data_IF_816967971965
#
_entry.id   IF_816967971965
#
_cell.length_a   1.000
_cell.length_b   1.000
_cell.length_c   1.000
_cell.angle_alpha   90.00
_cell.angle_beta   90.00
_cell.angle_gamma   90.00
#
_symmetry.space_group_name_H-M   'P 1'
#
loop_
_entity.id
_entity.type
_entity.pdbx_description
1 polymer ?
#
# COMPACT_ATOMS: atom_id res chain seq x y z
N UNK A 1 -8.42 -22.29 3.80
CA UNK A 1 -9.10 -21.19 4.31
C UNK A 1 -9.36 -19.82 3.27
N UNK A 2 -10.50 -19.45 3.70
CA UNK A 2 -10.76 -18.58 2.62
C UNK A 2 -10.65 -16.79 3.26
N UNK A 3 -10.04 -16.22 2.35
CA UNK A 3 -10.39 -14.80 2.52
C UNK A 3 -10.59 -13.94 2.35
N UNK A 4 -11.81 -13.15 2.69
CA UNK A 4 -12.91 -12.47 2.48
C UNK A 4 -12.13 -11.25 2.49
N UNK A 5 -12.45 -10.05 1.71
CA UNK A 5 -11.70 -8.82 1.31
C UNK A 5 -13.39 -8.12 1.21
N UNK A 6 -13.24 -6.84 1.79
CA UNK A 6 -14.35 -6.18 1.73
C UNK A 6 -13.33 -4.75 1.39
N UNK A 7 -13.95 -4.14 0.68
CA UNK A 7 -13.18 -2.48 1.06
C UNK A 7 -14.92 -1.60 0.30
N UNK A 8 -13.89 -0.20 1.63
CA UNK A 8 -15.08 0.95 1.48
C UNK A 8 -14.23 2.39 0.70
N UNK A 9 -15.25 2.95 0.20
CA UNK A 9 -14.43 4.38 -0.19
C UNK A 9 -14.87 5.52 -0.27
N UNK A 10 -14.40 6.24 0.43
CA UNK A 10 -14.48 7.48 1.13
C UNK A 10 -13.95 8.55 0.13
N UNK A 11 -14.90 9.51 0.17
CA UNK A 11 -14.66 10.40 -1.07
C UNK A 11 -14.42 12.06 -0.66
N UNK A 12 -13.60 12.61 -0.65
CA UNK A 12 -13.36 14.10 -0.13
C UNK A 12 -12.86 15.23 -1.44
N UNK A 13 -12.67 16.32 -1.40
CA UNK A 13 -12.39 16.93 -2.45
C UNK A 13 -11.52 16.72 -3.44
N UNK A 14 -10.76 16.40 -1.98
CA UNK A 14 -9.09 16.56 -2.50
C UNK A 14 -8.32 15.36 -2.17
N UNK A 15 -9.55 14.23 -1.32
CA UNK A 15 -9.04 13.04 -1.57
C UNK A 15 -9.55 11.92 -1.57
N UNK A 16 -9.04 10.52 -1.94
CA UNK A 16 -10.44 9.34 -1.70
C UNK A 16 -9.42 8.26 -0.85
N UNK A 17 -10.25 7.98 0.06
CA UNK A 17 -9.37 6.69 0.85
C UNK A 17 -10.35 5.44 1.07
N UNK A 18 -9.58 4.65 0.04
CA UNK A 18 -9.91 2.97 -0.07
C UNK A 18 -9.94 2.11 1.06
N UNK A 19 -10.66 1.94 1.94
CA UNK A 19 -10.65 0.86 3.11
C UNK A 19 -10.55 -0.42 2.59
N UNK A 20 -9.86 -1.42 2.99
CA UNK A 20 -9.58 -2.74 2.92
C UNK A 20 -10.17 -3.50 4.43
N UNK A 21 -10.68 -4.45 4.35
CA UNK A 21 -10.78 -5.04 5.92
C UNK A 21 -11.17 -6.11 5.50
N UNK A 22 -10.98 -7.47 5.96
CA UNK A 22 -11.26 -8.59 6.87
C UNK A 22 -11.27 -8.82 7.98
N UNK A 23 -11.93 -10.03 8.27
CA UNK A 23 -12.42 -10.86 10.03
C UNK A 23 -10.60 -10.39 10.16
N UNK A 24 -9.45 -10.14 9.38
CA UNK A 24 -7.85 -10.97 9.51
C UNK A 24 -7.59 -9.84 9.79
N UNK A 25 -7.55 -8.83 9.10
CA UNK A 25 -6.95 -7.74 9.17
C UNK A 25 -7.14 -6.67 8.45
N UNK A 26 -6.88 -5.80 7.88
CA UNK A 26 -7.20 -4.38 7.14
C UNK A 26 -5.55 -3.45 7.07
N UNK A 27 -6.28 -2.60 5.49
CA UNK A 27 -5.22 -1.65 5.04
C UNK A 27 -5.62 -0.54 4.67
N UNK A 28 -5.30 0.63 4.97
CA UNK A 28 -5.33 1.86 4.33
C UNK A 28 -4.87 2.76 3.18
N UNK A 29 -5.64 2.78 2.05
CA UNK A 29 -4.99 3.25 1.11
C UNK A 29 -5.57 5.01 0.74
N UNK A 30 -4.82 5.86 1.23
CA UNK A 30 -5.24 7.36 0.94
C UNK A 30 -4.79 7.83 -0.28
N UNK A 31 -5.51 8.69 -1.61
CA UNK A 31 -5.26 8.85 -2.95
C UNK A 31 -5.60 10.38 -2.66
N UNK A 32 -4.71 11.65 -2.37
CA UNK A 32 -4.62 12.59 -2.50
C UNK A 32 -4.11 13.41 -3.66
N UNK A 33 -4.86 14.46 -4.29
CA UNK A 33 -4.68 15.33 -5.14
C UNK A 33 -4.36 16.74 -5.31
N UNK A 34 -3.62 17.14 -5.88
CA UNK A 34 -2.70 18.45 -5.62
C UNK A 34 -4.28 19.40 -5.95
N UNK A 35 -3.73 20.61 -5.44
CA UNK A 35 -4.56 21.61 -5.84
C UNK A 35 -5.49 21.78 -7.38
N UNK A 36 -4.37 21.73 -7.94
CA UNK A 36 -4.66 21.37 -9.57
C UNK A 36 -5.32 20.26 -10.38
N UNK A 37 -5.04 19.37 -9.58
CA UNK A 37 -5.90 18.00 -9.73
C UNK A 37 -5.42 17.41 -10.72
N UNK A 38 -4.09 17.68 -10.83
CA UNK A 38 -2.65 16.90 -12.02
C UNK A 38 -2.28 15.87 -11.06
N UNK A 39 -1.66 16.34 -9.73
CA UNK A 39 -0.85 15.28 -9.34
C UNK A 39 -1.31 14.58 -8.23
N UNK A 40 -0.87 13.57 -8.08
CA UNK A 40 -2.10 12.34 -7.32
C UNK A 40 -0.44 11.45 -6.20
N UNK A 41 -0.88 11.27 -4.88
CA UNK A 41 0.06 10.50 -4.32
C UNK A 41 -0.89 9.62 -3.18
N UNK A 42 -0.48 8.74 -3.53
CA UNK A 42 -0.88 7.55 -2.91
C UNK A 42 0.19 6.86 -1.76
N UNK A 43 -1.09 7.18 -0.17
CA UNK A 43 -0.30 6.53 1.32
C UNK A 43 -0.79 5.49 1.80
N UNK A 44 0.10 4.32 2.02
CA UNK A 44 -0.85 3.08 2.75
C UNK A 44 -0.36 3.12 4.06
N UNK A 45 -1.57 2.76 4.94
CA UNK A 45 -1.26 3.21 6.54
C UNK A 45 -2.01 2.04 6.69
N UNK A 46 -2.13 1.94 8.44
CA UNK A 46 -2.92 1.06 8.97
C UNK A 46 -2.81 -0.50 8.37
N UNK A 47 -1.79 -1.03 7.63
CA UNK A 47 -1.79 -2.13 7.42
C UNK A 47 -1.63 -2.83 9.00
N UNK A 48 -2.31 -3.64 8.99
CA UNK A 48 -2.24 -4.40 10.06
C UNK A 48 -3.12 -6.07 9.88
N UNK A 49 -2.47 -7.13 10.63
CA UNK A 49 -3.36 -8.63 10.55
C UNK A 49 -2.87 -9.16 11.93
N UNK A 50 -4.60 -9.41 12.30
CA UNK A 50 -4.47 -10.05 13.81
C UNK A 50 -3.81 -11.10 14.08
N UNK A 51 -3.03 -10.57 15.81
CA UNK A 51 -2.39 -11.63 15.67
C UNK A 51 -2.01 -13.17 15.38
N UNK A 52 -3.46 -13.66 15.34
CA UNK A 52 -3.65 -14.95 15.81
C UNK A 52 -3.61 -15.48 13.79
N UNK A 53 -3.25 -14.58 12.92
CA UNK A 53 -3.23 -15.09 11.45
C UNK A 53 -1.70 -14.34 10.54
N UNK A 54 -1.33 -14.39 11.40
CA UNK A 54 0.06 -13.82 10.94
C UNK A 54 0.78 -14.77 10.69
N UNK A 55 2.23 -14.76 9.66
CA UNK A 55 2.54 -15.50 9.00
C UNK A 55 2.02 -16.61 7.97
N UNK A 56 0.73 -16.09 7.64
CA UNK A 56 0.02 -17.08 6.34
C UNK A 56 -0.19 -16.09 5.47
N UNK A 57 0.56 -14.77 4.67
CA UNK A 57 1.12 -13.76 4.04
C UNK A 57 -0.56 -12.99 3.74
N UNK A 58 -1.56 -13.21 4.99
CA UNK A 58 -2.06 -12.05 4.40
C UNK A 58 -2.05 -10.40 4.81
N UNK A 59 -1.09 -10.27 5.19
CA UNK A 59 -0.26 -8.93 5.35
C UNK A 59 -0.06 -8.22 3.65
N UNK A 60 0.39 -9.22 2.91
CA UNK A 60 0.90 -9.73 1.71
C UNK A 60 -0.49 -9.23 0.44
N UNK A 61 -1.76 -10.14 0.75
CA UNK A 61 -2.42 -9.79 0.36
C UNK A 61 -3.46 -8.34 0.48
N UNK A 62 -3.25 -7.96 1.56
CA UNK A 62 -3.82 -6.81 2.02
C UNK A 62 -3.23 -5.31 1.08
N UNK A 63 -1.38 -5.33 1.38
CA UNK A 63 -0.80 -4.85 0.63
C UNK A 63 -0.82 -4.57 -0.96
N UNK A 64 -0.60 -5.62 -1.50
CA UNK A 64 -1.42 -6.04 -3.09
C UNK A 64 -2.34 -5.25 -3.52
N UNK A 65 -3.90 -5.60 -2.32
CA UNK A 65 -4.76 -5.06 -3.19
C UNK A 65 -4.83 -3.46 -3.01
N UNK A 66 -4.02 -2.79 -2.22
CA UNK A 66 -3.94 -1.21 -2.34
C UNK A 66 -3.08 -1.10 -3.31
N UNK A 67 -2.21 -1.61 -3.42
CA UNK A 67 -1.02 -1.27 -4.66
C UNK A 67 -2.42 -1.39 -6.10
N UNK A 68 -2.70 -2.29 -5.99
CA UNK A 68 -3.78 -2.71 -7.38
C UNK A 68 -4.56 -1.32 -7.86
N UNK A 69 -5.16 -1.01 -6.03
CA UNK A 69 -6.21 0.08 -6.53
C UNK A 69 -5.65 1.07 -6.74
N UNK A 70 -4.62 1.62 -6.24
CA UNK A 70 -3.50 2.54 -6.37
C UNK A 70 -3.38 2.72 -8.02
N UNK A 71 -2.78 1.83 -8.58
CA UNK A 71 -2.66 1.69 -10.25
C UNK A 71 -4.15 2.24 -10.81
N UNK A 72 -5.14 1.69 -10.32
CA UNK A 72 -6.61 2.37 -11.30
C UNK A 72 -6.46 3.67 -10.95
N UNK A 73 -5.99 4.16 -10.31
CA UNK A 73 -6.28 5.65 -10.08
C UNK A 73 -4.82 6.41 -10.61
N UNK A 74 -4.20 5.65 -11.67
CA UNK A 74 -3.26 6.01 -12.33
C UNK A 74 -2.30 6.74 -11.32
N UNK A 75 -2.11 6.13 -10.45
CA UNK A 75 -0.88 6.71 -8.90
C UNK A 75 0.36 5.70 -9.65
N UNK A 76 1.29 6.65 -9.62
CA UNK A 76 3.10 5.74 -10.28
C UNK A 76 3.56 5.53 -9.23
N UNK A 77 3.21 6.13 -8.00
CA UNK A 77 4.15 5.84 -6.97
C UNK A 77 3.38 5.72 -5.86
N UNK A 78 4.06 4.63 -4.71
CA UNK A 78 3.08 4.63 -3.92
C UNK A 78 4.32 4.37 -2.55
N UNK A 79 3.69 5.50 -1.38
CA UNK A 79 4.66 5.11 -0.05
C UNK A 79 3.77 4.78 1.00
N UNK A 80 4.70 4.46 2.12
CA UNK A 80 4.13 4.35 2.93
C UNK A 80 5.36 4.73 4.55
N UNK A 81 4.83 4.74 5.46
CA UNK A 81 5.86 5.35 6.74
C UNK A 81 6.26 3.95 7.52
N UNK A 82 7.25 4.10 8.11
CA UNK A 82 7.91 2.94 8.92
C UNK A 82 8.78 4.05 10.01
N UNK A 83 8.16 3.83 11.15
CA UNK A 83 8.09 4.65 12.28
C UNK A 83 8.74 3.34 14.02
N UNK A 84 9.73 4.10 14.76
CA UNK A 84 10.05 3.44 15.61
C UNK A 84 8.40 4.12 16.97
N UNK A 85 8.12 2.68 17.47
CA UNK A 85 8.88 1.50 18.08
C UNK A 85 8.40 0.18 17.15
N UNK A 86 7.98 0.43 15.94
CA UNK A 86 7.56 -0.54 14.78
C UNK A 86 8.58 -1.68 15.05
N UNK A 87 8.76 -2.67 15.17
CA UNK A 87 10.35 -4.06 14.90
C UNK A 87 10.77 -2.85 13.68
N UNK A 88 11.82 -3.93 13.66
CA UNK A 88 12.67 -3.14 12.37
C UNK A 88 12.94 -4.48 11.40
N UNK A 89 11.99 -5.68 11.72
CA UNK A 89 11.49 -6.97 11.04
C UNK A 89 10.71 -6.40 10.04
N UNK A 90 9.66 -5.30 10.40
CA UNK A 90 8.58 -4.98 9.55
C UNK A 90 9.03 -3.96 8.16
N UNK A 91 10.20 -3.12 8.54
CA UNK A 91 10.94 -2.32 7.49
C UNK A 91 11.31 -3.57 6.58
N UNK A 92 11.91 -4.47 7.24
CA UNK A 92 12.87 -5.39 6.20
C UNK A 92 11.96 -5.78 5.27
N UNK A 93 10.55 -6.55 5.61
CA UNK A 93 9.75 -7.16 5.05
C UNK A 93 9.06 -5.94 4.24
N UNK A 94 8.97 -4.72 4.35
CA UNK A 94 8.54 -3.65 3.23
C UNK A 94 9.68 -3.84 2.16
N UNK A 95 10.68 -3.73 2.51
CA UNK A 95 11.86 -4.03 1.72
C UNK A 95 12.04 -5.06 0.91
N UNK A 96 11.50 -6.17 1.45
CA UNK A 96 11.72 -6.77 0.65
C UNK A 96 9.92 -7.31 -0.76
N UNK A 97 9.24 -6.50 -0.04
CA UNK A 97 7.94 -6.41 -0.86
C UNK A 97 7.90 -5.16 -2.07
N UNK A 98 9.43 -4.92 -2.47
CA UNK A 98 9.99 -4.07 -3.50
C UNK A 98 9.79 -2.52 -3.12
N UNK A 99 9.48 -2.50 -1.69
CA UNK A 99 9.85 -0.62 -1.28
C UNK A 99 11.15 -0.98 -1.28
N UNK A 100 11.53 0.75 -1.20
CA UNK A 100 13.04 1.21 -0.79
C UNK A 100 12.74 2.93 -0.22
N UNK A 101 13.90 3.18 0.37
CA UNK A 101 13.52 3.99 1.29
C UNK A 101 13.86 5.76 0.85
N UNK A 102 13.26 6.16 0.91
CA UNK A 102 12.73 7.42 0.16
C UNK A 102 13.52 8.68 1.27
N UNK A 103 12.99 8.45 2.39
CA UNK A 103 13.46 9.79 3.52
C UNK A 103 13.98 8.73 4.11
N UNK A 104 14.51 9.26 5.62
CA UNK A 104 14.97 8.75 6.48
C UNK A 104 15.46 9.99 8.03
N UNK A 105 14.61 9.90 9.05
CA UNK A 105 14.99 10.55 9.96
C UNK A 105 15.27 9.81 11.34
N UNK A 106 15.75 10.14 12.32
CA UNK A 106 16.26 9.38 13.71
C UNK A 106 14.85 8.55 14.00
N UNK A 107 14.45 7.25 13.66
CA UNK A 107 13.41 6.57 14.13
C UNK A 107 12.41 6.58 13.40
N UNK A 108 12.59 7.33 11.92
CA UNK A 108 11.17 7.48 11.29
C UNK A 108 11.57 7.07 9.71
N UNK A 109 11.07 6.46 8.64
CA UNK A 109 11.30 6.11 7.44
C UNK A 109 10.31 6.36 6.38
N UNK A 110 10.72 6.91 4.88
CA UNK A 110 9.53 6.84 4.46
C UNK A 110 10.21 5.86 3.53
N UNK A 111 8.52 4.95 2.80
CA UNK A 111 9.47 4.19 1.84
C UNK A 111 8.59 4.13 0.84
N UNK A 112 8.98 3.91 -0.32
CA UNK A 112 7.84 4.30 -1.82
C UNK A 112 8.56 2.85 -2.60
N UNK A 113 7.37 3.11 -3.06
CA UNK A 113 7.80 1.76 -4.38
C UNK A 113 7.04 2.30 -5.55
N UNK A 114 7.92 1.93 -7.12
CA UNK A 114 7.18 2.29 -8.27
C UNK A 114 6.27 1.31 -8.50
N UNK A 115 4.64 1.76 -8.99
CA UNK A 115 3.61 0.88 -9.66
C UNK A 115 3.76 1.34 -11.31
N UNK A 116 3.73 -0.11 -11.52
CA UNK A 116 4.37 -0.23 -13.07
C UNK A 116 2.78 -0.56 -13.61
N UNK A 117 1.86 0.17 -14.68
CA UNK A 117 0.75 0.43 -15.50
C UNK A 117 1.34 -0.47 -16.91
N UNK A 118 0.49 -1.78 -17.04
CA UNK A 118 0.63 -2.47 -17.67
C UNK A 118 -0.22 -1.59 -19.45
N UNK A 119 0.81 -1.04 -20.26
CA UNK A 119 0.05 0.04 -21.11
C UNK A 119 -1.28 -1.08 -22.22
N UNK A 120 -0.89 -1.98 -22.31
CA UNK A 120 -2.17 -2.66 -23.25
C UNK A 120 -3.17 -3.77 -22.56
N UNK A 121 -2.94 -3.51 -21.23
CA UNK A 121 -3.74 -4.54 -20.09
C UNK A 121 -3.47 -5.44 -20.06
N UNK A 122 -2.29 -6.14 -20.54
CA UNK A 122 -1.01 -6.68 -20.36
C UNK A 122 -0.32 -7.16 -19.42
N UNK A 123 -0.30 -8.10 -18.65
CA UNK A 123 0.54 -8.29 -17.59
C UNK A 123 2.11 -8.24 -18.09
N UNK A 124 2.40 -6.96 -17.11
CA UNK A 124 4.02 -6.66 -17.47
C UNK A 124 4.95 -7.60 -17.05
N UNK A 125 5.59 -7.90 -17.83
CA UNK A 125 7.08 -9.04 -17.91
C UNK A 125 7.34 -8.84 -16.70
N UNK A 126 8.03 -7.77 -16.73
CA UNK A 126 9.06 -7.72 -15.47
C UNK A 126 8.48 -7.81 -14.37
N UNK A 127 7.18 -8.23 -13.85
CA UNK A 127 6.63 -8.62 -12.62
C UNK A 127 6.36 -9.83 -12.76
N UNK A 128 7.45 -10.55 -13.39
CA UNK A 128 7.62 -12.24 -13.02
C UNK A 128 9.11 -12.24 -12.18
N UNK A 129 9.88 -11.59 -12.34
CA UNK A 129 11.25 -11.30 -11.95
C UNK A 129 11.24 -11.32 -10.49
#
# INVERSE_FOLDING_TARGET
MEFVLYNYTQIWEDKIRIIFVSDKGSVFLDITYSPNGKDKKALIWGLNVKEEFRGKHFARVLLNSAEAAAKEYDVTEIELEWQSPTPKWVYNWYIRCGYREKEYDSGYSRLCKDLIKDRDGTVNQSSKQ
#
